data_IF_194317943530
#
_entry.id   IF_194317943530
#
_cell.length_a   1.000
_cell.length_b   1.000
_cell.length_c   1.000
_cell.angle_alpha   90.00
_cell.angle_beta   90.00
_cell.angle_gamma   90.00
#
_symmetry.space_group_name_H-M   'P 1'
#
loop_
_entity.id
_entity.type
_entity.pdbx_description
1 polymer ?
#
# COMPACT_ATOMS: atom_id res chain seq x y z
N UNK A 1 18.20 3.01 -10.71
CA UNK A 1 18.55 2.77 -8.96
C UNK A 1 20.26 1.96 -8.80
N UNK A 2 20.62 2.40 -7.64
CA UNK A 2 21.98 1.99 -7.37
C UNK A 2 21.38 0.22 -6.65
N UNK A 3 21.51 -0.89 -7.25
CA UNK A 3 21.48 -2.30 -6.32
C UNK A 3 22.21 -2.44 -5.72
N UNK A 4 22.43 -3.19 -4.33
CA UNK A 4 22.83 -3.53 -3.39
C UNK A 4 22.21 -5.14 -3.58
N UNK A 5 23.78 -5.88 -2.97
CA UNK A 5 23.28 -7.80 -3.16
C UNK A 5 22.82 -7.90 -1.92
N UNK A 6 21.76 -8.51 -1.42
CA UNK A 6 22.01 -9.82 -0.24
C UNK A 6 21.31 -11.12 -0.11
N UNK A 7 21.68 -11.68 0.43
CA UNK A 7 21.79 -12.82 0.27
C UNK A 7 20.89 -13.22 1.39
N UNK A 8 19.70 -14.33 1.10
CA UNK A 8 18.63 -14.83 1.64
C UNK A 8 19.16 -16.50 1.51
N UNK A 9 18.67 -16.81 3.08
CA UNK A 9 18.67 -18.64 3.63
C UNK A 9 17.40 -18.43 2.83
N UNK A 10 16.85 -19.30 2.19
CA UNK A 10 15.70 -20.06 1.75
C UNK A 10 15.32 -21.30 2.07
N UNK A 11 14.33 -21.83 2.50
CA UNK A 11 13.59 -23.14 3.51
C UNK A 11 13.70 -24.21 2.08
N UNK A 12 14.55 -25.34 1.98
CA UNK A 12 14.68 -26.07 0.47
C UNK A 12 13.45 -26.47 0.50
N UNK A 13 12.06 -26.80 1.15
CA UNK A 13 10.82 -27.61 1.02
C UNK A 13 10.25 -26.39 -0.09
N UNK A 14 10.57 -25.55 -0.01
CA UNK A 14 9.82 -24.17 -0.74
C UNK A 14 10.30 -23.47 -1.94
N UNK A 15 11.99 -23.39 -1.90
CA UNK A 15 12.83 -23.04 -3.04
C UNK A 15 12.22 -23.65 -4.46
N UNK A 16 11.77 -25.22 -4.39
CA UNK A 16 11.35 -25.28 -5.53
C UNK A 16 10.22 -25.12 -6.78
N UNK A 17 9.21 -25.05 -5.56
CA UNK A 17 7.39 -23.80 -5.62
C UNK A 17 7.64 -22.35 -6.07
N UNK A 18 8.73 -21.90 -5.32
CA UNK A 18 9.17 -20.61 -5.62
C UNK A 18 9.74 -20.01 -6.87
N UNK A 19 10.67 -21.35 -7.70
CA UNK A 19 11.16 -21.09 -8.24
C UNK A 19 9.91 -21.39 -9.54
N UNK A 20 9.45 -22.57 -9.78
CA UNK A 20 7.90 -22.93 -10.52
C UNK A 20 7.24 -21.78 -10.63
N UNK A 21 6.80 -20.91 -9.06
CA UNK A 21 5.82 -19.75 -9.39
C UNK A 21 6.31 -18.80 -10.30
N UNK A 22 7.92 -18.40 -10.07
CA UNK A 22 9.00 -17.14 -10.67
C UNK A 22 8.53 -17.67 -12.34
N UNK A 23 9.10 -19.29 -12.76
CA UNK A 23 8.74 -19.54 -14.05
C UNK A 23 7.14 -19.62 -14.72
N UNK A 24 6.39 -20.21 -13.63
CA UNK A 24 4.76 -19.65 -14.53
C UNK A 24 4.64 -18.10 -14.66
N UNK A 25 5.57 -17.19 -14.40
CA UNK A 25 5.15 -15.47 -14.24
C UNK A 25 6.16 -15.11 -15.26
N UNK A 26 7.06 -15.78 -15.78
CA UNK A 26 8.51 -15.82 -16.99
C UNK A 26 9.24 -14.89 -16.50
N UNK A 27 9.37 -15.33 -15.13
CA UNK A 27 10.45 -13.95 -14.40
C UNK A 27 11.69 -15.13 -13.76
N UNK A 28 12.95 -14.60 -13.10
CA UNK A 28 14.09 -15.21 -12.46
C UNK A 28 13.56 -15.33 -10.96
N UNK A 29 14.10 -16.05 -10.59
CA UNK A 29 13.51 -16.33 -9.07
C UNK A 29 14.21 -14.51 -8.17
N UNK A 30 15.19 -14.48 -8.68
CA UNK A 30 15.50 -12.92 -7.88
C UNK A 30 14.46 -11.65 -8.42
N UNK A 31 13.77 -12.05 -9.77
CA UNK A 31 13.33 -10.60 -10.33
C UNK A 31 12.05 -10.63 -9.26
N UNK A 32 11.20 -12.04 -9.62
CA UNK A 32 9.69 -12.30 -8.61
C UNK A 32 10.08 -11.52 -7.57
N UNK A 33 11.12 -12.06 -6.63
CA UNK A 33 11.14 -11.76 -5.08
C UNK A 33 11.79 -10.10 -4.88
N UNK A 34 12.28 -9.24 -5.82
CA UNK A 34 12.57 -7.83 -5.97
C UNK A 34 11.03 -7.35 -6.71
N UNK A 35 10.50 -7.77 -7.30
CA UNK A 35 9.01 -7.15 -7.58
C UNK A 35 7.86 -7.54 -6.12
N UNK A 36 8.00 -8.10 -5.45
CA UNK A 36 7.28 -8.86 -4.53
C UNK A 36 8.01 -7.66 -3.29
N UNK A 37 9.02 -7.35 -3.20
CA UNK A 37 9.08 -6.69 -2.32
C UNK A 37 9.25 -5.11 -2.21
N UNK A 38 9.42 -4.67 -3.67
CA UNK A 38 8.48 -3.63 -4.16
C UNK A 38 6.91 -3.35 -4.39
N UNK A 39 6.59 -4.15 -4.71
CA UNK A 39 5.09 -4.74 -4.04
C UNK A 39 4.40 -3.85 -2.51
N UNK A 40 5.23 -4.45 -2.12
CA UNK A 40 5.22 -4.45 -0.08
C UNK A 40 5.36 -3.25 0.14
N UNK A 41 7.02 -2.39 -0.06
CA UNK A 41 7.39 -1.50 0.40
C UNK A 41 6.44 -0.55 -0.54
N UNK A 42 6.08 -0.08 -1.56
CA UNK A 42 4.76 0.41 -2.17
C UNK A 42 3.34 0.73 -1.43
N UNK A 43 3.13 -0.50 -1.16
CA UNK A 43 2.07 -0.48 -0.43
C UNK A 43 1.96 0.30 1.18
N UNK A 44 2.98 -0.20 1.98
CA UNK A 44 3.52 0.65 3.48
C UNK A 44 3.56 2.30 3.10
N UNK A 45 4.31 2.43 1.74
CA UNK A 45 4.44 3.94 1.81
C UNK A 45 3.28 5.09 1.02
N UNK A 46 2.71 4.03 0.12
CA UNK A 46 1.44 4.46 -0.27
C UNK A 46 0.28 4.93 1.23
N UNK A 47 0.31 3.76 1.71
CA UNK A 47 -0.59 4.30 2.62
C UNK A 47 0.05 4.86 4.15
N UNK A 48 0.80 5.56 4.12
CA UNK A 48 1.70 6.11 5.28
C UNK A 48 1.52 7.44 4.78
N UNK A 49 1.57 7.54 3.23
CA UNK A 49 1.60 9.05 3.08
C UNK A 49 0.27 9.31 3.05
N UNK A 50 -1.30 8.75 2.60
CA UNK A 50 -2.19 9.05 2.66
C UNK A 50 -2.84 8.97 3.89
N UNK A 51 -2.17 8.65 5.01
CA UNK A 51 -2.82 9.04 6.31
C UNK A 51 -2.32 9.96 7.05
N UNK A 52 -0.66 10.29 6.33
CA UNK A 52 -0.23 11.79 6.94
C UNK A 52 -1.33 12.65 5.86
N UNK A 53 -1.27 12.75 4.71
CA UNK A 53 -2.36 13.44 4.17
C UNK A 53 -3.61 13.80 4.83
N UNK A 54 -4.26 13.02 4.81
CA UNK A 54 -5.19 12.90 5.85
C UNK A 54 -5.48 13.77 7.21
N UNK A 55 -5.01 13.52 8.08
CA UNK A 55 -4.42 14.00 9.45
C UNK A 55 -3.77 15.68 9.19
N UNK A 56 -3.24 15.86 8.52
CA UNK A 56 -3.32 17.30 7.82
C UNK A 56 -4.43 17.83 7.73
N UNK A 57 -5.03 17.18 6.40
CA UNK A 57 -6.58 17.84 6.19
C UNK A 57 -7.18 18.14 7.55
N UNK A 58 -7.70 16.96 8.57
CA UNK A 58 -8.55 17.09 9.64
C UNK A 58 -8.24 18.45 10.50
N UNK A 59 -6.93 18.99 10.65
CA UNK A 59 -6.24 20.00 11.25
C UNK A 59 -6.76 21.21 10.48
N UNK A 60 -7.10 21.16 9.23
CA UNK A 60 -6.88 22.56 8.35
C UNK A 60 -8.30 22.42 7.71
N UNK A 61 -9.32 21.48 7.72
CA UNK A 61 -10.52 21.98 7.41
C UNK A 61 -11.44 22.42 8.42
N UNK A 62 -12.37 23.45 8.73
CA UNK A 62 -13.50 23.23 9.89
C UNK A 62 -14.50 22.65 8.64
N UNK A 63 -14.84 21.48 8.88
CA UNK A 63 -16.18 20.75 8.81
C UNK A 63 -17.67 21.74 9.50
N UNK A 64 -17.14 22.26 10.26
CA UNK A 64 -18.97 23.01 10.71
C UNK A 64 -19.76 22.03 10.96
N UNK A 65 -19.26 21.08 11.45
CA UNK A 65 -19.98 19.81 12.60
C UNK A 65 -19.85 20.59 13.96
N UNK A 66 -18.86 21.00 14.52
CA UNK A 66 -18.53 21.57 16.16
C UNK A 66 -18.61 19.90 16.93
N UNK A 67 -18.67 19.37 16.56
CA UNK A 67 -18.45 17.88 16.91
C UNK A 67 -20.10 17.50 17.17
N UNK A 68 -20.89 18.06 16.65
CA UNK A 68 -22.46 17.18 16.21
C UNK A 68 -22.65 17.74 14.71
N UNK A 69 -23.36 16.84 14.10
CA UNK A 69 -23.94 16.93 12.98
C UNK A 69 -25.35 16.94 12.94
N UNK A 70 -25.55 18.34 12.29
CA UNK A 70 -27.24 18.08 12.48
C UNK A 70 -27.98 18.41 11.60
N UNK A 71 -27.27 17.89 10.75
CA UNK A 71 -28.29 17.92 8.86
C UNK A 71 -28.28 16.20 8.64
N UNK A 72 -29.40 16.22 7.94
CA UNK A 72 -29.53 14.47 7.63
C UNK A 72 -28.92 14.52 5.92
N UNK A 73 -28.74 12.95 5.17
CA UNK A 73 -27.85 12.78 3.91
C UNK A 73 -29.20 13.57 2.69
N UNK A 74 -30.51 13.52 3.25
CA UNK A 74 -31.40 14.01 2.50
C UNK A 74 -31.36 15.68 2.35
N UNK A 75 -31.26 16.42 2.87
CA UNK A 75 -30.99 17.82 3.23
C UNK A 75 -29.39 18.29 2.14
N UNK A 76 -28.48 17.38 3.00
CA UNK A 76 -27.27 17.87 2.42
C UNK A 76 -27.31 17.68 0.79
N UNK A 77 -27.85 16.15 0.24
CA UNK A 77 -27.88 16.18 -1.14
C UNK A 77 -29.37 16.96 -1.66
N UNK A 78 -29.93 17.89 -1.04
CA UNK A 78 -30.28 19.07 -1.72
C UNK A 78 -29.88 20.72 -1.37
N UNK A 79 -28.79 20.95 -0.93
CA UNK A 79 -28.03 21.92 -1.04
C UNK A 79 -26.89 22.21 -2.61
N UNK A 80 -27.67 21.33 -3.56
CA UNK A 80 -26.64 20.88 -4.68
C UNK A 80 -27.18 22.53 -5.82
#
# INVERSE_FOLDING_TARGET
METQNVTFAIPKEILYDLKLLATKRKLSLSRYIINLLEQDVSRQKEYEEAMRRNLQRLGKYDLGTHGKIFWTREELHARK
#
